data_IF_799584651728
#
_entry.id   IF_799584651728
#
_cell.length_a   1.000
_cell.length_b   1.000
_cell.length_c   1.000
_cell.angle_alpha   90.00
_cell.angle_beta   90.00
_cell.angle_gamma   90.00
#
_symmetry.space_group_name_H-M   'P 1'
#
loop_
_entity.id
_entity.type
_entity.pdbx_description
1 polymer ?
#
# COMPACT_ATOMS: atom_id res chain seq x y z
N UNK A 1 32.66 -26.71 13.17
CA UNK A 1 33.23 -27.91 12.06
C UNK A 1 31.22 -28.18 11.70
N UNK A 2 30.82 -27.77 10.78
CA UNK A 2 31.10 -28.14 9.33
C UNK A 2 29.55 -26.82 9.15
N UNK A 3 29.81 -25.85 8.59
CA UNK A 3 30.19 -25.30 7.47
C UNK A 3 29.77 -25.99 6.00
N UNK A 4 29.27 -27.44 6.09
CA UNK A 4 28.61 -27.98 4.87
C UNK A 4 26.84 -28.06 5.11
N UNK A 5 26.48 -27.66 5.56
CA UNK A 5 24.71 -27.16 5.28
C UNK A 5 23.99 -26.03 4.86
N UNK A 6 25.03 -25.09 5.30
CA UNK A 6 24.91 -23.95 5.23
C UNK A 6 24.91 -23.36 3.52
N UNK A 7 25.85 -24.66 2.96
CA UNK A 7 26.11 -23.99 1.54
C UNK A 7 25.07 -25.04 -0.07
N UNK A 8 24.30 -24.88 0.98
CA UNK A 8 22.60 -25.80 -0.17
C UNK A 8 21.70 -24.73 0.00
N UNK A 9 21.84 -23.94 0.10
CA UNK A 9 20.45 -22.82 0.00
C UNK A 9 21.02 -22.06 -0.89
N UNK A 10 22.36 -21.43 -0.88
CA UNK A 10 23.16 -20.56 -1.55
C UNK A 10 23.50 -21.34 -2.87
N UNK A 11 22.65 -22.39 -3.59
CA UNK A 11 23.39 -23.46 -4.64
C UNK A 11 21.76 -23.18 -5.83
N UNK A 12 20.89 -22.54 -5.15
CA UNK A 12 20.36 -21.86 -6.38
C UNK A 12 20.26 -21.05 -6.64
N UNK A 13 21.07 -19.76 -6.16
CA UNK A 13 21.73 -18.04 -6.50
C UNK A 13 22.72 -18.26 -7.41
N UNK A 14 23.75 -19.23 -7.50
CA UNK A 14 24.75 -19.01 -8.27
C UNK A 14 24.48 -19.37 -10.21
N UNK A 15 23.13 -19.57 -10.22
CA UNK A 15 22.73 -20.39 -11.93
C UNK A 15 22.17 -18.49 -11.93
N UNK A 16 22.06 -18.07 -11.34
CA UNK A 16 21.48 -16.73 -11.38
C UNK A 16 22.37 -15.63 -11.74
N UNK A 17 23.34 -15.86 -11.17
CA UNK A 17 25.08 -14.59 -11.18
C UNK A 17 25.59 -15.07 -12.35
N UNK A 18 25.72 -16.65 -12.78
CA UNK A 18 26.38 -17.21 -13.92
C UNK A 18 25.58 -17.03 -15.28
N UNK A 19 24.26 -16.48 -14.90
CA UNK A 19 23.94 -16.13 -16.27
C UNK A 19 23.57 -15.18 -16.59
N UNK A 20 24.14 -14.03 -15.82
CA UNK A 20 24.27 -12.58 -16.23
C UNK A 20 24.96 -12.00 -15.88
N UNK A 21 26.01 -11.73 -16.25
CA UNK A 21 27.63 -11.08 -16.11
C UNK A 21 27.59 -9.35 -15.84
N UNK A 22 26.69 -8.90 -16.11
CA UNK A 22 26.27 -7.41 -16.02
C UNK A 22 25.73 -7.12 -14.81
N UNK A 23 25.31 -7.91 -13.86
CA UNK A 23 25.03 -8.02 -12.27
C UNK A 23 26.29 -7.39 -11.40
N UNK A 24 27.64 -7.50 -12.21
CA UNK A 24 28.85 -7.16 -11.29
C UNK A 24 29.50 -5.56 -11.84
N UNK A 25 28.85 -5.29 -12.45
CA UNK A 25 29.47 -3.73 -13.14
C UNK A 25 28.29 -2.36 -12.78
N UNK A 26 28.20 -1.61 -11.61
CA UNK A 26 28.78 0.05 -11.66
C UNK A 26 28.63 0.28 -9.91
N UNK A 27 29.60 0.85 -9.43
CA UNK A 27 30.18 1.54 -8.67
C UNK A 27 30.08 2.93 -9.05
N UNK A 28 28.96 4.24 -8.97
CA UNK A 28 29.30 5.31 -8.65
C UNK A 28 28.00 5.79 -9.78
N UNK A 29 26.82 6.45 -8.87
CA UNK A 29 26.07 7.68 -8.89
C UNK A 29 24.95 7.07 -9.41
N UNK A 30 24.26 7.88 -8.43
CA UNK A 30 22.38 7.87 -8.54
C UNK A 30 21.33 7.16 -8.87
N UNK A 31 21.22 6.07 -8.00
CA UNK A 31 19.75 5.02 -7.91
C UNK A 31 19.49 4.35 -8.96
N UNK A 32 18.72 3.20 -8.66
CA UNK A 32 18.15 2.25 -8.80
C UNK A 32 19.14 0.64 -8.51
N UNK A 33 17.95 -0.18 -7.81
CA UNK A 33 18.54 -1.13 -7.31
C UNK A 33 19.70 -0.97 -6.40
N UNK A 34 21.08 -0.61 -6.25
CA UNK A 34 21.64 -0.49 -5.40
C UNK A 34 21.36 0.28 -4.27
N UNK A 35 20.28 1.37 -4.35
CA UNK A 35 20.40 2.47 -3.41
C UNK A 35 19.24 1.48 -2.54
N UNK A 36 18.24 0.99 -3.06
CA UNK A 36 16.93 -0.03 -2.11
C UNK A 36 17.63 -0.91 -1.39
N UNK A 37 18.80 -1.73 -2.37
CA UNK A 37 19.45 -2.58 -1.53
C UNK A 37 20.37 -2.20 -0.48
N UNK A 38 20.79 -1.21 -0.24
CA UNK A 38 21.87 -0.57 0.10
C UNK A 38 21.13 0.07 1.70
N UNK A 39 19.77 0.61 1.29
CA UNK A 39 18.77 1.00 2.65
C UNK A 39 18.41 -0.09 3.17
N UNK A 40 18.03 -1.20 2.47
CA UNK A 40 17.19 -2.61 3.10
C UNK A 40 18.32 -3.15 3.48
N UNK A 41 19.47 -3.57 3.28
CA UNK A 41 20.48 -4.05 4.16
C UNK A 41 21.62 -2.99 4.77
N UNK A 42 21.26 -2.45 4.60
CA UNK A 42 21.62 -0.52 6.01
C UNK A 42 20.42 -0.47 7.22
N UNK A 43 19.37 -0.94 7.09
CA UNK A 43 18.18 -1.27 8.05
C UNK A 43 18.33 -2.25 9.03
N UNK A 44 19.12 -1.65 9.84
CA UNK A 44 19.38 -2.35 11.31
C UNK A 44 18.51 -1.36 12.44
N UNK A 45 17.61 -2.45 12.82
CA UNK A 45 16.32 -2.05 13.50
C UNK A 45 16.76 -2.41 14.62
N UNK A 46 16.69 -1.49 15.92
CA UNK A 46 17.35 -2.22 17.29
C UNK A 46 15.74 -2.83 18.04
N UNK A 47 16.35 -3.91 18.70
CA UNK A 47 15.06 -5.29 18.87
C UNK A 47 14.41 -4.47 20.37
N UNK A 48 14.64 -3.10 20.62
CA UNK A 48 14.50 -2.24 21.84
C UNK A 48 13.08 -1.44 21.71
N UNK A 49 13.52 -1.30 20.22
CA UNK A 49 12.66 -0.28 19.41
C UNK A 49 11.33 -1.00 18.88
N UNK A 50 11.80 -2.16 18.06
CA UNK A 50 10.66 -2.91 17.60
C UNK A 50 10.04 -3.73 18.80
N UNK A 51 10.45 -4.15 19.87
CA UNK A 51 9.53 -4.36 20.98
C UNK A 51 8.72 -2.95 21.58
N UNK A 52 9.24 -2.01 21.44
CA UNK A 52 8.56 -1.00 21.98
C UNK A 52 7.51 -1.02 20.83
N UNK A 53 7.34 -0.44 19.85
CA UNK A 53 6.56 -0.58 18.76
C UNK A 53 5.46 -1.65 18.77
N UNK A 54 5.65 -3.04 19.65
CA UNK A 54 5.10 -4.14 19.23
C UNK A 54 4.03 -3.65 20.30
N UNK A 55 4.98 -3.35 21.77
CA UNK A 55 3.82 -3.25 22.61
C UNK A 55 2.81 -1.70 22.88
N UNK A 56 3.31 -0.79 21.81
CA UNK A 56 2.46 0.52 21.67
C UNK A 56 0.94 -0.22 20.87
N UNK A 57 1.70 -1.00 20.03
CA UNK A 57 0.45 -1.59 18.73
C UNK A 57 -0.49 -2.34 19.73
N UNK A 58 -0.16 -3.14 20.77
CA UNK A 58 -0.96 -4.15 21.37
C UNK A 58 -1.87 -3.28 22.47
N UNK A 59 -1.33 -2.03 23.24
CA UNK A 59 -1.72 -1.22 23.78
C UNK A 59 -2.58 -0.74 23.17
N UNK A 60 -2.61 -0.04 21.83
CA UNK A 60 -3.79 0.52 21.03
C UNK A 60 -5.18 -0.72 20.72
N UNK A 61 -4.57 -2.01 20.17
CA UNK A 61 -5.19 -3.15 19.84
C UNK A 61 -6.39 -3.20 20.89
N UNK A 62 -6.19 -2.98 22.20
CA UNK A 62 -7.02 -3.34 23.34
C UNK A 62 -7.65 -1.80 23.81
N UNK A 63 -7.40 -0.49 23.10
CA UNK A 63 -8.17 0.49 23.08
C UNK A 63 -9.35 0.17 21.99
N UNK A 64 -9.30 -0.17 20.63
CA UNK A 64 -9.97 -0.48 19.94
C UNK A 64 -11.26 -1.72 20.33
N UNK A 65 -10.44 -2.58 21.40
CA UNK A 65 -11.29 -3.45 22.02
C UNK A 65 -11.06 -4.84 20.91
N UNK A 66 -12.33 -6.06 21.55
CA UNK A 66 -12.75 -7.15 20.37
C UNK A 66 -13.63 -6.58 19.06
N UNK A 67 -12.95 -6.85 17.86
CA UNK A 67 -13.85 -6.21 16.79
C UNK A 67 -13.78 -7.31 15.95
N UNK A 68 -15.47 -7.86 16.19
CA UNK A 68 -15.65 -8.89 15.07
C UNK A 68 -15.42 -8.03 13.68
N UNK A 69 -14.14 -8.85 13.04
CA UNK A 69 -13.70 -8.43 11.96
C UNK A 69 -13.64 -10.13 10.71
N UNK A 70 -13.73 -9.86 9.55
CA UNK A 70 -14.17 -11.05 8.93
C UNK A 70 -12.58 -11.90 9.19
N UNK A 71 -12.44 -13.23 9.37
CA UNK A 71 -11.10 -13.91 9.69
C UNK A 71 -11.31 -15.04 8.29
N UNK A 72 -12.10 -14.72 7.32
CA UNK A 72 -12.16 -15.60 6.12
C UNK A 72 -10.62 -14.74 5.19
N UNK A 73 -10.65 -15.89 4.53
CA UNK A 73 -9.38 -15.75 3.25
C UNK A 73 -10.18 -16.58 2.08
N UNK A 74 -9.63 -15.65 0.90
CA UNK A 74 -9.57 -16.28 -0.66
C UNK A 74 -8.71 -17.49 -0.70
N UNK A 75 -9.84 -18.57 -1.13
CA UNK A 75 -9.32 -19.63 -1.47
C UNK A 75 -9.44 -20.20 -2.84
N UNK A 76 -8.36 -20.54 -3.77
CA UNK A 76 -8.25 -20.90 -4.73
C UNK A 76 -7.77 -19.84 -5.71
N UNK A 77 -7.78 -19.94 -7.12
CA UNK A 77 -6.92 -19.05 -8.45
C UNK A 77 -7.50 -17.65 -8.26
N UNK A 78 -6.17 -16.90 -8.09
CA UNK A 78 -6.40 -15.57 -7.66
C UNK A 78 -7.16 -15.03 -9.24
N UNK A 79 -6.75 -15.69 -10.49
CA UNK A 79 -7.48 -14.97 -11.63
C UNK A 79 -9.39 -14.96 -11.74
N UNK A 80 -9.40 -15.60 -10.71
CA UNK A 80 -11.21 -15.81 -10.51
C UNK A 80 -11.46 -14.85 -9.52
N UNK A 81 -10.73 -14.46 -9.23
CA UNK A 81 -11.60 -13.12 -8.03
C UNK A 81 -12.24 -12.43 -8.44
N UNK A 82 -13.22 -11.65 -8.15
CA UNK A 82 -14.13 -10.87 -9.03
C UNK A 82 -15.42 -10.31 -7.27
N UNK A 83 -15.87 -9.43 -7.58
CA UNK A 83 -16.26 -8.25 -6.91
C UNK A 83 -17.23 -8.94 -6.05
N UNK A 84 -18.36 -9.99 -6.52
CA UNK A 84 -18.94 -10.51 -6.06
C UNK A 84 -18.43 -12.00 -4.92
N UNK A 85 -17.87 -12.64 -5.20
CA UNK A 85 -16.82 -13.36 -4.85
C UNK A 85 -15.82 -12.92 -3.51
N UNK A 86 -15.42 -11.76 -3.67
CA UNK A 86 -14.59 -11.05 -2.65
C UNK A 86 -15.60 -11.07 -1.43
N UNK A 87 -16.84 -10.33 -1.87
CA UNK A 87 -18.08 -9.52 -1.31
C UNK A 87 -18.41 -10.74 -0.23
N UNK A 88 -18.65 -11.62 -0.88
CA UNK A 88 -18.97 -12.91 -0.59
C UNK A 88 -18.37 -13.73 0.78
N UNK A 89 -16.94 -13.61 0.18
CA UNK A 89 -16.04 -14.27 1.08
C UNK A 89 -16.11 -13.25 2.21
N UNK A 90 -15.83 -12.16 2.45
CA UNK A 90 -15.33 -11.54 3.71
C UNK A 90 -17.17 -10.86 4.25
N UNK A 91 -18.31 -11.33 3.97
CA UNK A 91 -19.61 -10.95 4.30
C UNK A 91 -19.90 -9.53 4.12
N UNK A 92 -19.32 -9.14 2.65
CA UNK A 92 -19.57 -7.23 2.80
C UNK A 92 -20.76 -7.06 2.00
N UNK A 93 -22.40 -7.79 2.41
CA UNK A 93 -23.41 -7.21 2.42
C UNK A 93 -23.77 -5.48 2.51
N UNK A 94 -23.75 -4.77 1.05
CA UNK A 94 -24.13 -3.25 1.38
C UNK A 94 -25.61 -3.51 0.73
N UNK A 95 -26.47 -2.91 1.87
CA UNK A 95 -28.11 -3.22 1.54
C UNK A 95 -28.26 -1.84 0.79
N UNK A 96 -29.35 -2.19 -0.38
CA UNK A 96 -29.58 -0.75 -1.26
C UNK A 96 -29.99 0.22 -0.48
N UNK A 97 -30.37 0.05 0.88
CA UNK A 97 -30.43 1.42 1.77
C UNK A 97 -29.15 2.13 2.41
N UNK A 98 -28.26 1.53 2.23
CA UNK A 98 -26.71 2.34 2.30
C UNK A 98 -26.54 3.20 1.71
N UNK A 99 -26.97 4.17 1.04
CA UNK A 99 -27.42 5.35 -0.01
C UNK A 99 -26.80 6.50 1.30
N UNK A 100 -25.81 7.18 0.81
CA UNK A 100 -25.13 7.93 1.32
C UNK A 100 -26.13 8.56 2.07
N UNK A 101 -25.92 9.17 3.48
CA UNK A 101 -26.38 9.97 4.42
C UNK A 101 -28.36 9.15 5.08
N UNK A 102 -28.41 7.87 4.53
CA UNK A 102 -29.55 7.27 5.19
C UNK A 102 -29.88 6.86 6.42
N UNK A 103 -28.88 7.43 7.34
CA UNK A 103 -28.49 7.68 8.84
C UNK A 103 -28.97 5.90 9.51
N UNK A 104 -28.45 5.18 8.38
CA UNK A 104 -28.20 4.04 9.19
C UNK A 104 -27.04 2.70 9.32
N UNK A 105 -25.97 3.50 9.40
CA UNK A 105 -24.65 3.23 9.68
C UNK A 105 -24.61 2.94 10.80
N UNK A 106 -23.96 1.72 11.63
CA UNK A 106 -23.22 1.61 13.08
C UNK A 106 -22.54 2.82 13.39
N UNK A 107 -21.40 3.54 12.37
CA UNK A 107 -20.76 4.62 12.87
C UNK A 107 -21.09 5.88 12.82
N UNK A 108 -22.64 6.08 12.37
CA UNK A 108 -22.73 7.43 12.00
C UNK A 108 -21.69 8.55 11.11
N UNK A 109 -22.04 9.38 10.50
CA UNK A 109 -21.96 9.99 9.80
C UNK A 109 -19.83 10.53 10.31
N UNK A 110 -18.90 10.32 9.51
CA UNK A 110 -17.68 10.38 9.93
C UNK A 110 -17.23 11.63 10.47
N UNK A 111 -18.12 12.79 9.32
CA UNK A 111 -17.99 14.62 9.88
C UNK A 111 -18.91 14.85 10.45
N UNK A 112 -18.28 14.79 11.72
CA UNK A 112 -19.37 15.20 12.88
C UNK A 112 -18.91 15.88 14.25
N UNK A 113 -19.81 16.53 15.19
CA UNK A 113 -19.32 17.72 16.36
C UNK A 113 -17.67 17.34 16.69
N UNK A 114 -17.32 16.14 17.03
CA UNK A 114 -16.13 15.47 17.69
C UNK A 114 -14.75 15.55 16.40
N UNK A 115 -15.62 15.46 15.17
CA UNK A 115 -14.42 15.52 14.08
C UNK A 115 -14.99 16.37 13.47
N UNK A 116 -14.48 17.80 13.28
CA UNK A 116 -15.21 18.63 12.32
C UNK A 116 -13.66 18.80 11.50
N UNK A 117 -14.40 19.17 10.35
CA UNK A 117 -13.35 19.42 8.84
C UNK A 117 -12.90 20.77 9.31
N UNK A 118 -11.30 20.65 9.14
CA UNK A 118 -10.33 21.85 9.09
C UNK A 118 -9.28 21.31 8.13
N UNK A 119 -9.49 22.39 7.29
CA UNK A 119 -8.35 22.30 5.95
C UNK A 119 -7.05 22.58 6.32
N UNK A 120 -6.10 21.42 6.10
CA UNK A 120 -4.89 22.23 6.13
C UNK A 120 -4.19 23.45 5.24
N UNK A 121 -3.88 24.33 5.63
CA UNK A 121 -3.38 25.66 4.64
C UNK A 121 -2.44 26.13 5.33
N UNK A 122 -1.29 26.04 4.41
CA UNK A 122 0.24 26.10 4.37
C UNK A 122 0.38 27.92 4.54
N UNK A 123 -0.65 28.46 4.57
CA UNK A 123 -0.27 30.34 4.29
C UNK A 123 -1.02 30.36 5.83
N UNK A 124 -1.18 29.05 6.65
CA UNK A 124 -2.09 29.77 7.75
C UNK A 124 -0.27 29.43 8.45
N UNK A 125 0.17 30.37 9.10
CA UNK A 125 0.91 30.45 10.10
C UNK A 125 0.83 29.33 11.10
N UNK A 126 -0.35 29.19 12.00
CA UNK A 126 -0.95 27.94 12.74
C UNK A 126 -0.50 26.87 12.31
N UNK A 127 -0.36 26.38 10.99
CA UNK A 127 -0.36 25.19 10.19
C UNK A 127 0.91 24.98 9.39
N UNK A 128 1.88 25.87 10.19
CA UNK A 128 3.20 25.92 9.28
C UNK A 128 4.06 24.99 8.90
N UNK A 129 3.92 23.72 10.56
CA UNK A 129 4.59 22.91 10.86
C UNK A 129 3.48 21.61 10.17
N UNK A 130 2.23 21.93 9.92
CA UNK A 130 1.49 20.71 9.96
C UNK A 130 2.13 20.04 8.74
N UNK A 131 1.95 18.65 9.02
CA UNK A 131 2.41 17.71 7.78
C UNK A 131 1.49 17.21 7.12
N UNK A 132 0.95 16.78 5.48
CA UNK A 132 0.11 16.41 4.97
C UNK A 132 1.27 15.54 3.92
N UNK A 133 0.62 14.56 3.31
CA UNK A 133 1.12 13.49 2.29
C UNK A 133 0.85 13.08 1.17
N UNK A 134 1.11 11.92 0.90
CA UNK A 134 0.21 11.10 -0.94
C UNK A 134 -0.67 10.71 -0.29
N UNK A 135 -1.03 9.76 0.89
CA UNK A 135 -1.96 9.63 1.14
C UNK A 135 -3.09 10.23 1.41
N UNK A 136 -4.07 10.03 0.70
CA UNK A 136 -5.73 11.32 1.00
C UNK A 136 -6.04 10.48 1.94
N UNK A 137 -6.48 9.23 2.23
CA UNK A 137 -6.97 8.50 3.72
C UNK A 137 -6.66 9.49 4.68
N UNK A 138 -5.00 9.60 5.00
CA UNK A 138 -4.46 10.27 6.37
C UNK A 138 -4.16 11.59 6.39
N UNK A 139 -4.27 12.05 5.39
CA UNK A 139 -4.78 13.57 4.87
C UNK A 139 -6.22 13.90 6.07
N UNK A 140 -6.94 13.20 4.92
CA UNK A 140 -8.43 13.55 5.49
C UNK A 140 -8.27 13.34 7.21
N UNK A 141 -8.24 11.75 7.76
CA UNK A 141 -8.09 11.72 9.29
C UNK A 141 -7.27 12.91 9.79
N UNK A 142 -6.35 13.38 9.42
CA UNK A 142 -5.76 13.97 10.41
C UNK A 142 -6.66 16.12 10.34
N UNK A 143 -7.44 15.91 8.76
CA UNK A 143 -8.11 17.45 9.02
C UNK A 143 -9.33 17.18 9.30
N UNK A 144 -9.96 16.38 10.08
CA UNK A 144 -10.57 16.11 10.75
C UNK A 144 -10.62 15.67 12.40
N UNK A 145 -9.41 15.59 12.82
CA UNK A 145 -8.76 15.14 13.76
C UNK A 145 -8.98 13.62 14.66
N UNK A 146 -9.44 12.76 13.41
CA UNK A 146 -9.04 11.30 13.99
C UNK A 146 -7.37 11.22 14.26
N UNK A 147 -6.63 11.52 13.03
CA UNK A 147 -5.47 11.83 13.59
C UNK A 147 -4.86 13.25 14.47
N UNK A 148 -4.01 13.49 15.19
CA UNK A 148 -2.87 14.56 15.27
C UNK A 148 -3.29 15.84 13.93
N UNK A 149 -4.00 16.87 14.43
CA UNK A 149 -3.88 17.78 13.21
C UNK A 149 -2.83 18.25 12.69
N UNK A 150 -1.76 18.33 13.11
CA UNK A 150 -0.37 18.91 12.93
C UNK A 150 0.24 17.48 11.88
N UNK A 151 -0.29 16.09 11.67
CA UNK A 151 0.27 15.09 11.18
C UNK A 151 1.15 14.24 11.54
N UNK A 152 1.78 14.53 12.68
CA UNK A 152 2.66 14.35 13.61
C UNK A 152 1.95 12.81 14.56
N UNK A 153 2.33 11.83 14.16
CA UNK A 153 1.77 10.47 14.94
C UNK A 153 2.43 9.82 15.78
N UNK A 154 1.92 9.59 16.89
CA UNK A 154 2.11 8.20 17.77
C UNK A 154 2.10 6.92 16.72
N UNK A 155 2.43 5.52 17.46
CA UNK A 155 1.72 4.87 17.04
C UNK A 155 0.53 3.93 17.14
N UNK A 156 -0.11 4.70 18.54
CA UNK A 156 -1.89 4.31 19.03
C UNK A 156 -1.97 5.25 18.13
N UNK A 157 -2.08 6.84 18.10
CA UNK A 157 -2.96 7.75 17.32
C UNK A 157 -2.87 7.01 16.04
N UNK A 158 -2.15 6.53 15.13
CA UNK A 158 -2.40 6.00 14.08
C UNK A 158 -2.91 4.92 13.39
N UNK A 159 -2.98 3.91 14.69
CA UNK A 159 -3.32 2.06 14.70
C UNK A 159 -5.06 2.67 15.12
N UNK A 160 -5.47 3.67 16.44
CA UNK A 160 -6.85 4.15 16.73
C UNK A 160 -7.74 5.29 15.70
N UNK A 161 -6.75 5.87 14.78
CA UNK A 161 -7.27 6.47 13.86
C UNK A 161 -7.49 6.05 12.79
N UNK A 162 -6.66 4.92 12.36
CA UNK A 162 -7.04 4.42 11.15
C UNK A 162 -8.43 3.41 11.74
N UNK A 163 -8.56 2.97 13.15
CA UNK A 163 -9.52 2.09 12.91
C UNK A 163 -10.88 3.24 13.40
N UNK A 164 -10.83 4.05 13.56
CA UNK A 164 -11.72 5.30 13.59
C UNK A 164 -12.23 6.03 12.73
N UNK A 165 -11.13 6.80 11.92
CA UNK A 165 -11.52 7.25 10.59
C UNK A 165 -12.11 6.40 9.23
N UNK A 166 -11.75 5.54 9.39
CA UNK A 166 -11.85 4.38 8.16
C UNK A 166 -12.37 3.16 8.36
N UNK A 167 -12.11 2.34 9.61
CA UNK A 167 -13.07 1.48 9.95
C UNK A 167 -12.02 -0.26 9.26
N UNK A 168 -10.86 0.56 9.54
CA UNK A 168 -9.83 -0.44 9.07
C UNK A 168 -9.49 -1.68 10.24
N UNK A 169 -9.92 -3.52 9.85
CA UNK A 169 -9.68 -4.03 11.04
C UNK A 169 -8.59 -3.72 11.90
N UNK A 170 -8.40 -4.65 13.10
CA UNK A 170 -7.20 -4.62 13.94
C UNK A 170 -5.69 -5.06 13.40
N UNK A 171 -6.10 -5.79 12.24
CA UNK A 171 -5.18 -6.83 11.16
C UNK A 171 -4.24 -5.67 10.38
N UNK A 172 -4.78 -4.87 9.98
CA UNK A 172 -4.97 -3.97 8.57
C UNK A 172 -4.10 -2.69 9.73
N UNK A 173 -4.64 -2.08 10.69
CA UNK A 173 -3.92 -0.82 11.64
C UNK A 173 -2.62 -1.28 11.74
N UNK A 174 -2.58 -2.73 12.74
CA UNK A 174 -1.06 -3.29 12.94
C UNK A 174 -0.56 -3.15 11.90
N UNK A 175 -0.62 -3.97 10.68
CA UNK A 175 0.16 -3.74 9.65
C UNK A 175 0.61 -2.59 8.97
N UNK A 176 -0.20 -1.78 8.94
CA UNK A 176 0.12 0.01 8.10
C UNK A 176 0.79 0.51 8.94
N UNK A 177 0.53 0.72 10.65
CA UNK A 177 1.21 1.39 11.65
C UNK A 177 2.44 0.87 11.78
N UNK A 178 3.01 -0.66 11.67
CA UNK A 178 4.11 -0.57 12.14
C UNK A 178 5.37 -0.83 11.00
N UNK A 179 4.64 -0.87 9.59
CA UNK A 179 5.17 -0.91 8.27
C UNK A 179 5.57 0.84 8.30
N UNK A 180 4.63 1.57 8.19
CA UNK A 180 4.79 2.85 8.31
C UNK A 180 6.18 3.23 9.30
N UNK A 181 5.81 2.57 10.83
CA UNK A 181 6.87 3.38 11.63
C UNK A 181 8.45 2.59 11.38
N UNK A 182 8.39 1.80 11.11
CA UNK A 182 9.64 1.02 10.51
C UNK A 182 10.64 1.37 9.50
N UNK A 183 9.52 1.87 8.24
CA UNK A 183 10.30 2.12 7.10
C UNK A 183 9.96 4.10 7.04
N UNK A 184 9.17 4.96 7.76
CA UNK A 184 9.22 6.54 7.79
C UNK A 184 9.04 7.28 9.20
N UNK A 185 8.61 6.39 9.87
CA UNK A 185 9.14 6.81 11.85
C UNK A 185 10.40 7.48 12.32
N UNK A 186 10.61 8.07 13.12
CA UNK A 186 11.58 8.53 14.22
C UNK A 186 11.27 7.10 15.31
N UNK A 187 11.88 5.81 14.83
CA UNK A 187 12.12 5.08 15.78
C UNK A 187 12.25 5.36 17.63
N UNK A 188 13.18 6.43 17.29
CA UNK A 188 13.99 6.90 18.74
C UNK A 188 12.79 7.46 19.40
N UNK A 189 11.93 8.55 18.90
CA UNK A 189 11.03 9.09 19.90
C UNK A 189 9.81 8.32 19.35
N UNK A 190 9.49 6.94 18.75
CA UNK A 190 8.17 6.97 18.41
C UNK A 190 6.93 7.62 17.85
N UNK A 191 7.43 8.70 16.79
CA UNK A 191 6.73 9.54 16.03
C UNK A 191 6.97 9.07 14.15
N UNK A 192 5.90 9.40 13.99
CA UNK A 192 5.71 9.59 12.07
C UNK A 192 5.24 10.42 11.85
N UNK A 193 5.98 11.19 10.75
CA UNK A 193 4.92 12.24 9.83
C UNK A 193 4.28 11.49 8.87
N UNK A 194 3.17 12.13 8.58
CA UNK A 194 2.11 11.27 7.95
C UNK A 194 2.18 11.93 6.20
N UNK A 195 2.86 13.41 6.34
CA UNK A 195 3.99 13.85 5.11
C UNK A 195 5.38 14.12 5.36
N UNK A 196 5.94 14.96 5.30
CA UNK A 196 7.19 14.88 4.90
C UNK A 196 8.25 15.26 6.18
N UNK A 197 9.39 15.49 6.39
CA UNK A 197 9.78 15.75 7.71
C UNK A 197 9.99 17.21 8.13
N UNK A 198 9.87 17.79 6.74
CA UNK A 198 10.09 18.98 7.00
C UNK A 198 8.98 20.36 6.84
N UNK A 199 9.08 21.79 7.76
CA UNK A 199 7.56 22.54 7.72
C UNK A 199 7.91 23.38 6.05
N UNK A 200 7.22 24.36 6.42
CA UNK A 200 6.71 24.99 4.54
C UNK A 200 7.67 26.17 4.65
N UNK A 201 8.69 26.08 5.46
CA UNK A 201 10.27 26.61 5.81
C UNK A 201 11.33 25.70 5.29
N UNK A 202 11.50 25.19 5.61
CA UNK A 202 12.33 23.70 5.12
C UNK A 202 13.01 23.60 6.51
N UNK A 203 12.29 23.58 7.51
CA UNK A 203 13.07 23.16 8.48
C UNK A 203 12.43 21.63 8.92
N UNK A 204 13.48 21.49 9.68
CA UNK A 204 12.81 20.04 10.46
C UNK A 204 12.31 19.59 11.48
N UNK A 205 10.90 18.94 11.22
CA UNK A 205 9.83 19.13 12.43
C UNK A 205 10.08 17.54 13.37
N UNK A 206 10.65 16.39 12.07
CA UNK A 206 10.79 15.18 12.49
C UNK A 206 11.96 14.61 11.80
N UNK A 207 12.68 13.83 12.94
CA UNK A 207 14.51 13.20 12.38
C UNK A 207 13.86 11.80 11.68
N UNK A 208 11.94 11.30 11.48
CA UNK A 208 11.82 10.19 10.91
C UNK A 208 11.87 10.87 9.19
N UNK A 209 11.76 10.16 8.10
CA UNK A 209 11.77 10.58 6.73
C UNK A 209 10.11 11.40 6.39
N UNK A 210 9.32 10.51 7.21
CA UNK A 210 7.83 10.72 6.79
C UNK A 210 7.30 10.15 5.84
N UNK A 211 6.01 10.09 5.31
CA UNK A 211 5.35 9.27 4.53
C UNK A 211 5.91 9.65 2.72
N UNK A 212 5.98 11.02 2.65
CA UNK A 212 5.97 11.21 1.86
C UNK A 212 7.53 11.29 1.14
N UNK A 213 8.42 10.82 1.29
CA UNK A 213 9.96 10.48 1.29
C UNK A 213 9.85 9.01 -0.13
N UNK A 214 10.15 8.90 -0.68
CA UNK A 214 10.06 7.81 -2.30
C UNK A 214 10.63 6.75 -1.46
N UNK A 215 10.21 5.77 -2.27
CA UNK A 215 11.05 4.26 -1.86
C UNK A 215 9.66 3.22 -1.28
N UNK A 216 9.95 2.86 -0.49
CA UNK A 216 9.26 1.81 0.28
C UNK A 216 7.57 1.42 0.22
N UNK A 217 7.40 2.51 0.91
CA UNK A 217 6.10 2.64 0.98
C UNK A 217 5.04 3.91 -0.13
N UNK A 218 5.60 4.84 -0.23
CA UNK A 218 5.59 6.10 -1.23
C UNK A 218 6.54 5.43 -2.32
N UNK A 219 5.96 5.31 -3.61
CA UNK A 219 6.89 5.21 -4.65
C UNK A 219 5.88 5.93 -5.78
N UNK A 220 6.65 5.05 -7.34
CA UNK A 220 6.14 5.43 -8.43
C UNK A 220 5.18 4.68 -8.64
N UNK A 221 4.16 5.23 -10.18
CA UNK A 221 3.04 4.16 -10.79
C UNK A 221 1.97 4.92 -10.09
N UNK A 222 1.92 5.87 -9.07
CA UNK A 222 0.34 6.50 -8.29
C UNK A 222 -0.65 6.73 -9.17
N UNK A 223 -1.92 6.73 -8.87
CA UNK A 223 -2.70 6.88 -9.67
C UNK A 223 -3.27 8.53 -9.95
N UNK A 224 -2.83 9.25 -8.62
CA UNK A 224 -2.97 10.78 -8.60
C UNK A 224 -2.01 11.51 -8.31
N UNK A 225 -0.49 10.95 -8.13
CA UNK A 225 0.33 11.80 -7.58
C UNK A 225 1.00 11.24 -8.85
N UNK A 226 2.10 12.53 -9.07
CA UNK A 226 3.09 12.35 -10.22
C UNK A 226 4.33 11.59 -9.44
N UNK A 227 5.42 11.04 -10.35
CA UNK A 227 6.82 9.59 -9.69
C UNK A 227 7.87 11.01 -9.50
N UNK A 228 8.40 10.50 -8.27
CA UNK A 228 9.19 11.26 -7.44
C UNK A 228 10.66 11.96 -8.45
N UNK A 229 11.12 11.21 -9.19
CA UNK A 229 12.14 11.41 -10.39
C UNK A 229 11.99 12.70 -11.41
N UNK A 230 10.08 12.84 -11.38
CA UNK A 230 9.81 13.49 -12.75
C UNK A 230 8.94 14.59 -12.73
N UNK A 231 8.48 14.34 -11.30
CA UNK A 231 7.13 15.42 -10.65
C UNK A 231 6.96 15.86 -9.11
N UNK A 232 5.72 15.75 -9.12
CA UNK A 232 5.71 15.86 -7.35
C UNK A 232 4.43 14.89 -7.09
N UNK A 233 5.30 14.23 -5.95
CA UNK A 233 4.86 12.54 -5.24
C UNK A 233 3.84 12.77 -4.35
N UNK A 234 3.73 14.17 -4.19
CA UNK A 234 2.91 14.05 -2.35
C UNK A 234 1.96 14.91 -3.24
N UNK A 235 1.60 16.12 -3.72
CA UNK A 235 0.53 16.85 -4.35
C UNK A 235 -0.34 15.99 -5.13
N UNK A 236 -1.86 16.23 -5.86
CA UNK A 236 -2.30 16.00 -6.69
C UNK A 236 -1.92 16.35 -8.00
N UNK A 237 -1.78 15.49 -8.71
CA UNK A 237 -1.55 15.62 -10.39
C UNK A 237 -3.06 15.85 -10.98
N UNK A 238 -3.38 16.63 -11.19
CA UNK A 238 -4.56 17.06 -12.07
C UNK A 238 -4.71 16.13 -13.27
N UNK A 239 -3.82 16.23 -14.07
CA UNK A 239 -3.65 15.13 -15.07
C UNK A 239 -3.80 13.73 -14.89
N UNK A 240 -3.29 13.25 -13.85
CA UNK A 240 -3.46 11.83 -13.69
C UNK A 240 -5.17 11.82 -13.50
N UNK A 241 -5.66 12.56 -11.77
CA UNK A 241 -6.59 12.77 -11.47
C UNK A 241 -7.75 12.82 -12.61
N UNK A 242 -7.90 13.30 -13.34
CA UNK A 242 -8.87 13.66 -14.45
C UNK A 242 -8.79 12.34 -15.66
N UNK A 243 -7.96 11.67 -15.61
CA UNK A 243 -7.42 10.86 -16.37
C UNK A 243 -8.38 9.65 -15.52
N UNK A 244 -8.19 9.39 -13.99
CA UNK A 244 -8.49 8.27 -13.39
C UNK A 244 -9.85 8.53 -13.38
N UNK A 245 -10.48 9.77 -12.94
CA UNK A 245 -12.03 10.08 -12.96
C UNK A 245 -12.91 9.92 -14.12
N UNK A 246 -11.77 10.26 -15.85
CA UNK A 246 -12.10 9.50 -17.06
C UNK A 246 -12.51 8.18 -16.85
N UNK A 247 -11.61 7.50 -16.12
CA UNK A 247 -12.01 5.41 -16.31
C UNK A 247 -13.39 5.53 -15.66
N UNK A 248 -13.56 6.16 -14.20
CA UNK A 248 -14.30 5.99 -13.51
C UNK A 248 -16.30 6.81 -14.21
N UNK A 249 -15.78 7.73 -15.44
CA UNK A 249 -16.93 7.85 -15.50
C UNK A 249 -17.70 6.88 -17.05
N UNK A 250 -16.44 6.36 -17.45
CA UNK A 250 -16.48 5.04 -18.07
C UNK A 250 -17.25 4.24 -17.56
N UNK A 251 -17.80 3.91 -16.65
CA UNK A 251 -18.75 3.24 -15.60
C UNK A 251 -20.19 3.08 -15.50
N UNK A 252 -20.88 2.10 -15.40
CA UNK A 252 -22.11 2.54 -15.10
C UNK A 252 -22.74 3.31 -13.84
N UNK A 253 -23.39 4.66 -13.84
CA UNK A 253 -23.47 5.25 -12.65
C UNK A 253 -22.07 6.11 -12.30
N UNK A 254 -20.87 6.27 -12.88
CA UNK A 254 -19.82 6.35 -12.33
C UNK A 254 -19.60 5.92 -11.07
N UNK A 255 -18.66 4.70 -11.17
CA UNK A 255 -18.45 3.92 -10.06
C UNK A 255 -16.65 3.80 -10.04
N UNK A 256 -16.29 3.82 -8.99
CA UNK A 256 -14.62 3.58 -8.80
C UNK A 256 -14.68 1.75 -9.08
N UNK A 257 -14.20 0.99 -9.92
CA UNK A 257 -14.85 -0.39 -9.90
C UNK A 257 -13.30 -1.03 -10.30
N UNK A 258 -13.34 -2.31 -10.37
CA UNK A 258 -11.83 -3.44 -10.50
C UNK A 258 -11.65 -2.74 -12.03
N UNK A 259 -12.40 -2.50 -12.69
CA UNK A 259 -11.24 -2.19 -14.40
C UNK A 259 -11.48 -0.46 -14.56
N UNK A 260 -11.88 0.65 -13.72
CA UNK A 260 -11.73 1.97 -13.73
C UNK A 260 -9.82 1.80 -12.98
N UNK A 261 -10.01 1.03 -12.11
CA UNK A 261 -8.20 0.96 -11.25
C UNK A 261 -7.81 0.40 -12.13
N UNK A 262 -7.92 -0.50 -12.34
CA UNK A 262 -7.14 -1.68 -13.09
C UNK A 262 -6.17 -0.67 -14.59
N UNK A 263 -7.13 0.12 -15.41
CA UNK A 263 -6.85 0.87 -16.31
C UNK A 263 -6.17 2.26 -15.96
N UNK A 264 -6.46 2.97 -14.62
CA UNK A 264 -5.48 3.87 -14.32
C UNK A 264 -4.34 3.54 -13.33
N UNK A 265 -4.15 2.19 -13.29
CA UNK A 265 -2.95 1.61 -12.55
C UNK A 265 -1.95 1.09 -13.48
N UNK A 266 -2.44 0.65 -14.85
CA UNK A 266 -1.75 0.23 -16.32
C UNK A 266 -1.39 1.80 -16.58
N UNK A 267 -1.75 2.77 -16.68
CA UNK A 267 -1.64 4.36 -17.35
C UNK A 267 -0.86 4.79 -16.33
N UNK A 268 -0.66 4.51 -15.43
CA UNK A 268 0.59 5.21 -14.19
C UNK A 268 1.92 4.25 -14.39
N UNK A 269 1.46 2.94 -14.45
CA UNK A 269 2.59 2.33 -14.82
C UNK A 269 3.22 2.39 -16.08
N UNK A 270 2.37 2.56 -17.26
CA UNK A 270 2.69 2.34 -18.45
C UNK A 270 3.61 4.45 -18.92
N UNK A 271 3.12 5.27 -17.58
CA UNK A 271 3.99 6.73 -17.37
C UNK A 271 5.32 6.48 -17.30
N UNK A 272 5.09 5.72 -16.03
CA UNK A 272 6.69 5.58 -15.39
C UNK A 272 7.84 4.46 -16.42
N UNK A 273 6.91 3.64 -16.91
CA UNK A 273 8.15 3.13 -18.02
C UNK A 273 8.82 3.94 -18.96
N UNK A 274 7.88 4.63 -19.55
CA UNK A 274 7.90 5.94 -20.94
C UNK A 274 8.97 6.81 -20.33
N UNK A 275 8.55 7.93 -19.19
CA UNK A 275 8.81 8.98 -19.21
C UNK A 275 9.67 8.59 -17.77
N UNK A 276 9.61 8.16 -16.97
CA UNK A 276 10.80 8.12 -15.76
C UNK A 276 11.86 7.15 -15.81
N UNK A 277 12.41 8.02 -15.98
CA UNK A 277 14.40 7.00 -16.53
C UNK A 277 14.70 6.43 -15.17
N UNK A 278 14.03 6.48 -13.93
CA UNK A 278 14.18 5.94 -12.45
C UNK A 278 13.04 5.43 -12.25
N UNK A 279 12.27 4.76 -13.02
CA UNK A 279 10.95 4.15 -12.62
C UNK A 279 11.74 3.04 -11.41
N UNK A 280 10.86 2.98 -10.53
CA UNK A 280 10.79 1.75 -9.62
C UNK A 280 9.46 1.17 -8.97
N UNK A 281 9.20 0.34 -10.20
CA UNK A 281 7.84 -0.81 -9.87
C UNK A 281 8.57 -2.35 -9.66
N UNK A 282 9.60 -2.21 -8.56
CA UNK A 282 9.35 -3.63 -7.87
C UNK A 282 8.67 -4.23 -7.06
N UNK A 283 8.65 -5.00 -7.11
CA UNK A 283 7.31 -5.97 -6.16
C UNK A 283 6.82 -5.74 -4.74
N UNK A 284 8.05 -5.34 -3.86
CA UNK A 284 7.28 -4.74 -3.15
C UNK A 284 6.26 -3.48 -3.12
N UNK A 285 6.62 -2.43 -4.24
CA UNK A 285 5.96 -1.60 -5.00
C UNK A 285 4.39 -1.43 -5.12
N UNK A 286 4.88 -2.93 -6.30
CA UNK A 286 3.57 -3.31 -6.93
C UNK A 286 2.56 -3.96 -6.09
N UNK A 287 2.75 -4.78 -4.98
CA UNK A 287 2.07 -4.67 -4.10
C UNK A 287 1.17 -3.66 -2.92
N UNK A 288 2.17 -3.05 -2.99
CA UNK A 288 1.76 -1.72 -1.74
C UNK A 288 0.44 -1.04 -3.34
N UNK A 289 1.35 -0.44 -4.66
CA UNK A 289 0.11 0.26 -5.25
C UNK A 289 -1.04 -0.52 -5.95
N UNK A 290 -1.24 -2.03 -5.95
CA UNK A 290 -2.28 -2.77 -6.29
C UNK A 290 -3.43 -2.94 -4.58
N UNK A 291 -2.80 -2.69 -3.28
CA UNK A 291 -3.22 -2.46 -2.39
C UNK A 291 -4.18 -1.25 -1.95
N UNK A 292 -3.14 -0.29 -2.80
CA UNK A 292 -3.75 1.02 -2.43
C UNK A 292 -5.06 1.33 -3.45
N UNK A 293 -5.02 0.34 -4.97
CA UNK A 293 -6.19 0.57 -5.28
C UNK A 293 -8.01 -0.34 -4.97
N UNK A 294 -7.30 -1.48 -4.11
CA UNK A 294 -8.31 -1.91 -2.61
C UNK A 294 -8.59 -0.92 -2.22
N UNK A 295 -8.16 -0.69 -1.08
CA UNK A 295 -8.07 0.91 -0.58
C UNK A 295 -8.95 1.75 -0.95
N UNK A 296 -8.55 2.37 -1.95
CA UNK A 296 -9.61 3.06 -2.52
C UNK A 296 -11.02 2.55 -3.41
N UNK A 297 -10.90 1.50 -3.68
CA UNK A 297 -12.03 1.11 -3.89
C UNK A 297 -12.61 0.98 -2.64
N UNK A 298 -12.65 0.15 -1.75
CA UNK A 298 -13.72 -0.26 -0.59
C UNK A 298 -13.04 0.85 1.03
N UNK A 299 -12.25 1.08 1.31
CA UNK A 299 -11.81 1.94 2.37
C UNK A 299 -12.74 3.22 2.20
N UNK A 300 -12.21 4.40 0.90
CA UNK A 300 -12.85 5.09 0.56
C UNK A 300 -14.06 5.39 0.45
N UNK A 301 -14.52 3.71 -0.04
CA UNK A 301 -16.56 4.34 -0.49
C UNK A 301 -17.41 4.29 0.57
N UNK A 302 -16.70 3.66 1.81
CA UNK A 302 -17.22 3.56 2.79
C UNK A 302 -18.77 2.64 2.84
N UNK A 303 -19.60 3.24 3.11
CA UNK A 303 -21.06 1.95 3.19
C UNK A 303 -21.67 2.77 1.99
N UNK A 304 -21.21 3.18 1.14
CA UNK A 304 -21.60 3.49 -0.04
C UNK A 304 -21.65 2.68 -0.91
N UNK A 305 -23.27 2.13 -1.72
CA UNK A 305 -23.23 0.92 -2.71
C UNK A 305 -22.02 1.74 -4.48
N UNK A 306 -22.44 3.15 -4.34
CA UNK A 306 -21.74 3.24 -5.78
C UNK A 306 -20.58 4.54 -5.26
N UNK A 307 -19.26 4.21 -6.17
CA UNK A 307 -18.51 5.64 -5.79
C UNK A 307 -18.45 6.33 -6.54
N UNK A 308 -19.95 7.35 -6.12
CA UNK A 308 -19.89 8.54 -7.01
C UNK A 308 -18.57 9.66 -7.52
N UNK A 309 -18.73 10.60 -7.98
CA UNK A 309 -17.50 11.50 -8.68
C UNK A 309 -17.67 12.33 -7.79
N UNK A 310 -18.21 13.09 -6.76
CA UNK A 310 -18.35 13.80 -6.17
C UNK A 310 -17.67 12.73 -4.48
N UNK A 311 -17.62 12.01 -4.34
CA UNK A 311 -17.06 11.26 -3.42
C UNK A 311 -15.36 11.40 -4.02
N UNK A 312 -15.06 10.78 -5.08
CA UNK A 312 -13.97 11.01 -5.57
C UNK A 312 -13.04 12.46 -5.35
N UNK A 313 -13.90 13.75 -5.87
CA UNK A 313 -13.70 14.91 -5.32
C UNK A 313 -13.28 15.06 -4.11
N UNK A 314 -14.23 14.87 -3.28
CA UNK A 314 -13.71 15.26 -1.74
C UNK A 314 -12.70 14.37 -0.91
N UNK A 315 -12.25 13.02 -1.34
CA UNK A 315 -11.37 12.46 -0.89
C UNK A 315 -9.79 12.87 -1.49
N UNK A 316 -9.95 13.06 -2.76
CA UNK A 316 -8.82 13.25 -3.79
C UNK A 316 -8.08 14.88 -3.94
N UNK A 317 -9.17 15.48 -3.49
CA UNK A 317 -8.91 17.33 -3.98
C UNK A 317 -9.19 17.72 -2.93
N UNK A 318 -10.42 17.65 -1.96
CA UNK A 318 -10.76 18.19 -0.86
C UNK A 318 -10.28 17.83 0.26
N UNK A 319 -9.16 16.55 0.24
CA UNK A 319 -8.85 15.49 1.71
C UNK A 319 -9.97 15.32 2.62
N UNK A 320 -11.18 15.58 2.18
CA UNK A 320 -12.27 15.78 3.29
C UNK A 320 -13.10 14.24 3.24
N UNK A 321 -13.75 14.29 4.29
CA UNK A 321 -14.73 13.21 4.39
C UNK A 321 -16.26 13.87 3.10
N UNK A 322 -16.58 13.00 1.99
CA UNK A 322 -17.65 13.32 1.66
C UNK A 322 -18.43 13.53 2.87
N UNK A 323 -19.71 14.60 1.91
CA UNK A 323 -20.66 14.67 2.63
C UNK A 323 -21.48 13.86 2.87
N UNK A 324 -22.55 13.44 4.49
CA UNK A 324 -23.09 11.92 4.28
C UNK A 324 -22.17 11.04 4.59
N UNK A 325 -20.87 10.54 4.36
CA UNK A 325 -20.32 9.45 4.09
C UNK A 325 -19.89 8.79 5.83
N UNK A 326 -20.15 7.59 5.55
CA UNK A 326 -19.58 6.89 6.90
C UNK A 326 -18.60 5.95 6.16
N UNK A 327 -17.96 5.28 7.05
CA UNK A 327 -17.38 4.30 7.40
C UNK A 327 -17.53 3.13 7.01
N UNK A 328 -17.27 1.96 6.92
CA UNK A 328 -18.06 0.28 6.88
C UNK A 328 -18.91 -0.08 7.52
N UNK A 329 -19.70 -0.56 8.00
CA UNK A 329 -19.96 -1.42 8.97
C UNK A 329 -18.68 -2.87 9.31
N UNK A 330 -18.65 -3.28 8.22
CA UNK A 330 -17.78 -4.62 8.15
C UNK A 330 -16.39 -4.15 8.23
N UNK A 331 -15.34 -3.98 9.02
CA UNK A 331 -13.84 -3.55 8.57
C UNK A 331 -13.56 -3.84 7.75
N UNK A 332 -12.32 -3.54 7.02
CA UNK A 332 -11.48 -3.83 6.18
C UNK A 332 -10.02 -4.77 6.62
N UNK A 333 -10.05 -6.15 6.06
CA UNK A 333 -8.66 -6.83 6.37
C UNK A 333 -7.72 -6.56 5.45
N UNK A 334 -6.43 -6.57 6.03
CA UNK A 334 -5.64 -6.87 5.35
C UNK A 334 -5.58 -8.00 4.06
N UNK A 335 -6.19 -9.30 4.30
CA UNK A 335 -5.96 -10.31 3.50
C UNK A 335 -7.60 -9.43 2.04
N UNK A 336 -8.54 -8.72 2.67
CA UNK A 336 -9.54 -8.37 1.86
C UNK A 336 -8.33 -7.45 1.26
N UNK A 337 -7.67 -6.41 1.10
CA UNK A 337 -7.19 -5.22 0.62
C UNK A 337 -5.83 -6.20 -0.58
N UNK A 338 -5.65 -7.25 0.03
CA UNK A 338 -4.37 -8.35 -0.81
C UNK A 338 -5.32 -9.39 -1.74
N UNK A 339 -6.76 -9.44 -2.01
CA UNK A 339 -7.70 -9.80 -2.74
C UNK A 339 -8.62 -9.06 -3.91
N UNK A 340 -8.58 -7.57 -3.47
CA UNK A 340 -9.10 -6.46 -4.39
C UNK A 340 -7.40 -5.83 -4.88
N UNK A 341 -6.53 -6.07 -4.46
CA UNK A 341 -4.95 -5.70 -5.73
C UNK A 341 -4.32 -6.63 -6.58
N UNK A 342 -5.26 -7.85 -5.87
CA UNK A 342 -5.31 -9.34 -7.34
C UNK A 342 -5.66 -9.19 -7.95
N UNK A 343 -7.29 -8.66 -7.45
CA UNK A 343 -8.49 -8.40 -8.57
C UNK A 343 -8.23 -7.68 -9.21
N UNK A 344 -7.64 -6.59 -9.53
CA UNK A 344 -7.27 -5.20 -10.01
C UNK A 344 -5.59 -5.23 -11.23
N UNK A 345 -5.10 -6.38 -10.60
CA UNK A 345 -3.47 -6.77 -11.32
C UNK A 345 -4.74 -7.62 -12.39
N UNK A 346 -4.72 -8.69 -12.27
CA UNK A 346 -5.57 -9.56 -13.05
C UNK A 346 -6.26 -9.39 -14.07
N UNK A 347 -6.93 -8.16 -13.80
CA UNK A 347 -8.03 -7.36 -15.09
C UNK A 347 -7.18 -6.60 -15.55
N UNK A 348 -5.35 -5.98 -15.36
CA UNK A 348 -5.23 -5.12 -16.43
C UNK A 348 -3.15 -5.73 -15.82
N UNK A 349 -2.86 -6.97 -16.35
CA UNK A 349 -1.43 -7.37 -15.41
C UNK A 349 -0.26 -6.33 -16.25
N UNK A 350 0.48 -6.16 -15.50
CA UNK A 350 2.17 -5.51 -14.98
C UNK A 350 3.10 -6.50 -14.92
N UNK A 351 4.10 -6.34 -15.19
CA UNK A 351 5.65 -6.69 -14.45
C UNK A 351 6.51 -5.88 -13.94
N UNK A 352 6.40 -6.30 -12.21
CA UNK A 352 7.56 -5.88 -11.79
C UNK A 352 8.39 -5.48 -12.32
N UNK A 353 9.57 -4.95 -12.16
CA UNK A 353 11.12 -4.21 -12.46
C UNK A 353 11.41 -2.70 -12.02
N UNK A 354 12.60 -2.83 -12.54
CA UNK A 354 13.15 -0.90 -12.68
C UNK A 354 13.80 -1.02 -13.74
N UNK A 355 14.03 1.03 -13.68
CA UNK A 355 14.58 1.16 -14.61
C UNK A 355 15.89 1.60 -14.47
N UNK A 356 16.94 0.31 -15.47
CA UNK A 356 18.58 0.56 -15.40
C UNK A 356 19.02 1.27 -16.40
N UNK A 357 19.93 2.60 -16.23
CA UNK A 357 20.57 3.46 -17.54
C UNK A 357 19.23 3.62 -18.40
N UNK A 358 17.58 4.55 -17.71
CA UNK A 358 16.88 5.16 -18.39
C UNK A 358 15.85 3.67 -19.33
N UNK A 359 15.87 2.37 -19.36
CA UNK A 359 15.46 1.35 -19.72
C UNK A 359 14.71 0.56 -18.63
N UNK A 360 13.84 0.18 -18.84
CA UNK A 360 12.58 -0.52 -17.74
C UNK A 360 13.15 -2.04 -17.92
N UNK A 361 13.26 -2.71 -17.20
CA UNK A 361 14.17 -3.73 -16.77
C UNK A 361 12.84 -4.48 -16.01
N UNK A 362 12.19 -5.14 -16.83
CA UNK A 362 10.69 -6.37 -16.36
C UNK A 362 11.61 -7.33 -15.55
N UNK A 363 11.47 -7.83 -14.32
CA UNK A 363 11.45 -8.94 -13.50
C UNK A 363 10.48 -9.92 -14.57
N UNK A 364 11.46 -10.99 -14.73
CA UNK A 364 10.22 -12.04 -16.34
C UNK A 364 9.22 -12.33 -15.64
N UNK A 365 8.06 -12.17 -16.40
CA UNK A 365 6.68 -12.14 -15.71
C UNK A 365 6.57 -13.35 -16.24
N UNK A 366 5.01 -13.86 -15.24
CA UNK A 366 4.50 -15.49 -15.02
C UNK A 366 4.05 -15.77 -16.42
N UNK A 367 3.78 -14.92 -16.86
CA UNK A 367 3.75 -14.77 -18.69
C UNK A 367 4.78 -15.17 -19.62
N UNK A 368 6.00 -15.09 -19.09
CA UNK A 368 7.17 -15.09 -19.86
C UNK A 368 7.58 -16.39 -19.19
N UNK A 369 7.33 -16.94 -17.93
CA UNK A 369 7.19 -18.50 -17.99
C UNK A 369 6.59 -19.40 -18.42
N UNK A 370 5.15 -19.25 -18.31
CA UNK A 370 4.26 -19.63 -19.15
C UNK A 370 4.63 -20.36 -20.99
N UNK A 371 4.92 -19.39 -21.06
CA UNK A 371 5.53 -19.09 -22.75
C UNK A 371 6.89 -19.79 -22.78
N UNK A 372 7.49 -19.94 -21.74
CA UNK A 372 8.67 -21.28 -22.25
C UNK A 372 8.07 -22.25 -21.13
N UNK A 373 7.42 -22.84 -20.79
CA UNK A 373 6.78 -23.98 -20.13
C UNK A 373 6.26 -24.45 -21.25
N UNK A 374 5.62 -23.63 -22.54
CA UNK A 374 4.85 -24.09 -23.66
C UNK A 374 5.77 -24.72 -24.94
N UNK A 375 7.17 -24.00 -24.58
CA UNK A 375 8.30 -24.07 -26.12
C UNK A 375 8.99 -25.23 -25.37
N UNK A 376 9.11 -26.06 -23.76
CA UNK A 376 9.68 -26.58 -23.14
C UNK A 376 8.78 -27.65 -23.16
N UNK A 377 8.01 -28.02 -24.15
CA UNK A 377 7.26 -29.24 -24.03
C UNK A 377 6.16 -30.08 -22.47
N UNK A 378 6.29 -29.54 -21.50
CA UNK A 378 5.69 -30.08 -20.29
C UNK A 378 4.60 -29.96 -20.10
N UNK A 379 4.02 -30.88 -19.81
CA UNK A 379 2.83 -31.02 -19.91
C UNK A 379 2.03 -30.83 -18.40
N UNK A 380 3.03 -30.23 -17.55
CA UNK A 380 2.53 -29.71 -16.50
C UNK A 380 2.55 -27.92 -16.04
N UNK A 381 2.29 -27.41 -17.06
CA UNK A 381 2.37 -26.01 -16.82
C UNK A 381 1.64 -25.35 -15.66
N UNK A 382 0.96 -25.78 -15.15
CA UNK A 382 -0.15 -25.29 -13.82
C UNK A 382 1.14 -25.58 -12.22
N UNK A 383 1.99 -26.98 -12.46
CA UNK A 383 3.08 -26.97 -11.48
C UNK A 383 4.42 -26.47 -11.47
N UNK A 384 4.54 -26.01 -12.68
CA UNK A 384 5.74 -25.13 -13.17
C UNK A 384 5.72 -23.81 -12.94
N UNK A 385 4.50 -23.51 -13.12
CA UNK A 385 3.77 -21.67 -12.66
C UNK A 385 3.69 -21.49 -11.15
N UNK A 386 3.43 -23.05 -10.71
CA UNK A 386 3.22 -22.41 -8.76
C UNK A 386 4.75 -22.79 -8.53
N UNK A 387 5.46 -23.54 -9.27
CA UNK A 387 6.98 -23.65 -8.39
C UNK A 387 7.62 -22.55 -8.70
N UNK A 388 7.76 -21.64 -9.67
CA UNK A 388 7.78 -19.99 -10.23
C UNK A 388 7.29 -19.17 -9.65
N UNK A 389 5.92 -18.61 -9.36
CA UNK A 389 5.46 -18.18 -8.66
C UNK A 389 5.84 -18.30 -7.24
N UNK A 390 6.14 -19.39 -6.48
CA UNK A 390 6.52 -19.34 -5.22
C UNK A 390 7.98 -18.68 -5.10
N UNK A 391 8.67 -19.37 -6.22
CA UNK A 391 10.44 -18.74 -6.16
C UNK A 391 10.60 -17.71 -5.87
N UNK A 392 9.71 -16.78 -7.09
CA UNK A 392 9.46 -15.61 -7.28
C UNK A 392 9.14 -14.79 -5.98
N UNK A 393 7.87 -15.12 -5.40
CA UNK A 393 7.42 -14.96 -4.37
C UNK A 393 8.58 -14.94 -2.88
N UNK A 394 8.71 -16.11 -2.90
CA UNK A 394 10.31 -16.78 -1.82
C UNK A 394 11.56 -15.74 -2.12
N UNK A 395 11.44 -15.11 -3.01
CA UNK A 395 12.44 -14.81 -3.49
C UNK A 395 12.41 -13.15 -3.12
N UNK A 396 11.27 -12.98 -3.27
CA UNK A 396 10.57 -11.24 -2.99
C UNK A 396 10.27 -11.19 -1.43
N UNK A 397 9.99 -11.93 -0.86
CA UNK A 397 9.26 -12.46 0.78
C UNK A 397 11.04 -12.12 1.22
N UNK A 398 12.14 -12.98 0.88
CA UNK A 398 12.92 -12.93 1.04
C UNK A 398 13.83 -11.02 0.73
N UNK A 399 13.25 -10.75 0.65
CA UNK A 399 13.83 -8.86 0.61
C UNK A 399 13.34 -8.54 2.04
N UNK A 400 12.54 -8.83 2.53
CA UNK A 400 11.84 -8.08 3.66
C UNK A 400 12.47 -8.91 5.04
N UNK A 401 12.98 -7.77 5.66
CA UNK A 401 13.47 -8.29 6.61
C UNK A 401 13.10 -8.90 7.68
N UNK A 402 13.29 -10.08 8.25
CA UNK A 402 12.39 -11.35 9.24
C UNK A 402 12.26 -10.33 10.65
N UNK A 403 12.93 -9.40 10.78
CA UNK A 403 12.23 -9.06 11.65
C UNK A 403 11.10 -7.89 11.66
N UNK A 404 10.60 -7.26 10.37
CA UNK A 404 9.70 -7.09 10.24
C UNK A 404 8.61 -8.74 9.72
N UNK A 405 8.42 -9.15 9.41
CA UNK A 405 7.73 -10.46 9.31
C UNK A 405 7.27 -11.06 10.77
N UNK A 406 8.56 -11.02 11.75
CA UNK A 406 8.39 -11.58 12.97
C UNK A 406 7.70 -10.77 14.05
N UNK A 407 7.93 -9.58 13.71
CA UNK A 407 7.11 -8.36 14.36
C UNK A 407 5.77 -8.65 14.28
N UNK A 408 4.94 -8.99 12.82
CA UNK A 408 4.05 -8.74 12.51
C UNK A 408 3.41 -9.95 12.80
N UNK A 409 3.86 -11.15 13.09
CA UNK A 409 3.38 -12.35 13.13
C UNK A 409 3.52 -12.46 14.94
N UNK A 410 4.08 -11.63 15.43
CA UNK A 410 4.26 -11.63 17.04
C UNK A 410 2.89 -10.62 17.78
N UNK A 411 2.32 -9.67 16.25
CA UNK A 411 0.86 -9.02 16.69
C UNK A 411 -0.24 -9.65 16.32
N UNK A 412 -0.03 -10.99 15.20
CA UNK A 412 -1.14 -11.93 15.37
C UNK A 412 -1.74 -11.09 14.00
N UNK A 413 -1.28 -10.38 13.38
CA UNK A 413 -1.33 -10.11 12.28
C UNK A 413 -0.94 -11.12 10.74
N UNK A 414 -1.70 -11.91 10.31
CA UNK A 414 -1.58 -13.08 9.81
C UNK A 414 -0.50 -12.91 8.84
N UNK A 415 1.00 -13.45 8.78
CA UNK A 415 2.32 -12.55 8.46
C UNK A 415 2.15 -12.72 6.83
N UNK A 416 2.33 -11.84 6.52
CA UNK A 416 3.35 -11.87 4.93
C UNK A 416 3.99 -13.71 4.28
N UNK A 417 4.18 -13.87 5.37
CA UNK A 417 4.76 -14.95 5.18
C UNK A 417 3.69 -16.46 5.14
N UNK A 418 2.10 -15.84 5.18
CA UNK A 418 1.41 -16.68 4.44
C UNK A 418 0.60 -15.99 2.83
N UNK A 419 1.35 -14.66 2.32
CA UNK A 419 1.54 -14.57 0.77
C UNK A 419 2.57 -15.48 0.23
N UNK A 420 3.87 -15.45 1.22
CA UNK A 420 4.30 -16.68 0.77
C UNK A 420 4.27 -18.25 0.92
N UNK A 421 3.08 -18.35 1.49
CA UNK A 421 2.49 -19.94 1.75
C UNK A 421 1.79 -20.16 0.01
N UNK A 422 2.46 -20.22 -1.19
CA UNK A 422 2.64 -20.93 -1.58
C UNK A 422 2.51 -23.04 -0.48
#
# INVERSE_FOLDING_TARGET
>A
MKVSLLLGAMAIVPSAVNAYPWMAERAGGDGGMDSLKQYLQGMKFDNNQLSNLTSQIKAAQAKVGDVGAPTARMTGPWNKYTKDSIYKTFGLERKASSKRGAGGSVWGVAEDEAHPYIPYDPKNPDHATWQRGPCPGLNTAANHGYLPRDGIVTPVDLFVGLWEALSLAPDLCGLLTFAGFVWKGDLAQMKMSIGGNKDVHGNVVINGPGLSQHGVLEGDSSITREDSAIGDQVHISMSRYNRFKGYCAAQSEFDVTIKSLSQARKAAFDDCVKYNPKCDMNMLRMVVAYAESGFGHEALRGEATVFTEEMLEYWFIHERFPPGWSRRAVPVTSFEMGAWGLAVWAAAPVSPGLSLGGIYVGVPSITSVLAMGKVLGSGNTMGLVQTAVCSVMGAVTGFIPSQLTDGLSGLGVPGMSAMASC
#
